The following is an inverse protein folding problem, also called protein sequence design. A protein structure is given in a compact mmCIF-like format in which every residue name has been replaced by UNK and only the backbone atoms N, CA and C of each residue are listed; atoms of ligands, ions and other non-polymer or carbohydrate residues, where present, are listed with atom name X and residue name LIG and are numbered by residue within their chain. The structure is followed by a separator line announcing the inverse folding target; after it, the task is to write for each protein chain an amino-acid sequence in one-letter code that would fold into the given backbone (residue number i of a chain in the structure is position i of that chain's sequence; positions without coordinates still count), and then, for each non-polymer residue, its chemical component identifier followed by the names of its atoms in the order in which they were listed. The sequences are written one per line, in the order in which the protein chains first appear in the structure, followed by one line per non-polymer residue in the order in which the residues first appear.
data_IF_148892489736
#
_entry.id   IF_148892489736
#
_cell.length_a   1.000
_cell.length_b   1.000
_cell.length_c   1.000
_cell.angle_alpha   90.00
_cell.angle_beta   90.00
_cell.angle_gamma   90.00
#
_symmetry.space_group_name_H-M   'P 1'
#
loop_
_entity.id
_entity.type
_entity.pdbx_description
1 polymer ?
#
# COMPACT_ATOMS: atom_id res chain seq x y z
N UNK A 1 41.66 75.52 -25.28
CA UNK A 1 40.30 75.44 -24.91
C UNK A 1 39.29 74.30 -25.33
N UNK A 2 38.75 73.99 -24.09
CA UNK A 2 36.99 73.47 -23.98
C UNK A 2 37.09 72.31 -25.10
N UNK A 3 36.88 71.01 -24.86
CA UNK A 3 35.61 70.31 -24.27
C UNK A 3 34.69 69.74 -25.76
N UNK A 4 34.89 68.15 -25.71
CA UNK A 4 33.81 67.07 -26.08
C UNK A 4 32.29 67.52 -26.17
N UNK A 5 31.39 66.67 -27.09
CA UNK A 5 31.59 65.23 -26.85
C UNK A 5 31.08 63.61 -27.84
N UNK A 6 31.40 62.44 -27.38
CA UNK A 6 30.73 61.60 -27.79
C UNK A 6 30.30 60.97 -29.26
N UNK A 7 30.33 60.72 -29.86
CA UNK A 7 29.34 59.48 -30.95
C UNK A 7 29.85 58.02 -30.89
N UNK A 8 28.67 57.15 -30.80
CA UNK A 8 28.67 55.84 -30.31
C UNK A 8 28.85 54.66 -31.36
N UNK A 9 29.14 53.62 -31.37
CA UNK A 9 28.81 52.41 -31.91
C UNK A 9 29.43 51.82 -32.83
N UNK A 10 29.65 50.71 -33.30
CA UNK A 10 29.83 49.80 -34.47
C UNK A 10 30.12 48.52 -33.83
N UNK A 11 29.08 47.68 -33.23
CA UNK A 11 29.04 46.31 -32.69
C UNK A 11 28.96 45.42 -34.07
N UNK A 12 30.36 44.52 -34.08
CA UNK A 12 30.42 43.70 -35.77
C UNK A 12 29.64 42.21 -35.11
N UNK A 13 28.87 41.75 -35.69
CA UNK A 13 27.70 40.45 -35.37
C UNK A 13 28.53 39.40 -36.46
N UNK A 14 28.93 38.51 -35.41
CA UNK A 14 29.11 37.21 -35.89
C UNK A 14 28.53 36.15 -35.78
N UNK A 15 27.54 35.59 -36.93
CA UNK A 15 26.33 34.94 -36.94
C UNK A 15 26.79 32.98 -37.07
N UNK A 16 26.91 32.87 -35.51
CA UNK A 16 27.25 31.09 -35.42
C UNK A 16 25.69 30.59 -36.34
N UNK A 17 25.14 30.07 -37.20
CA UNK A 17 24.45 29.07 -37.04
C UNK A 17 24.32 28.05 -36.79
N UNK A 18 23.36 27.87 -35.99
CA UNK A 18 23.33 26.23 -34.85
C UNK A 18 22.05 25.72 -35.73
N UNK A 19 22.35 24.53 -36.49
CA UNK A 19 21.28 23.66 -36.94
C UNK A 19 20.93 23.09 -35.87
N UNK A 20 19.47 22.97 -35.65
CA UNK A 20 18.80 22.21 -34.52
C UNK A 20 17.70 21.39 -35.70
N UNK A 21 18.09 19.80 -35.68
CA UNK A 21 17.14 18.65 -36.45
C UNK A 21 16.43 18.59 -35.50
N UNK A 22 15.33 18.86 -35.15
CA UNK A 22 14.22 18.25 -34.78
C UNK A 22 14.03 16.75 -35.56
N UNK A 23 14.31 15.76 -34.56
CA UNK A 23 13.58 14.55 -34.49
C UNK A 23 12.71 14.55 -34.00
N UNK A 24 11.33 14.81 -35.00
CA UNK A 24 10.16 14.00 -34.09
C UNK A 24 9.76 12.63 -33.79
N UNK A 25 9.47 12.67 -32.53
CA UNK A 25 9.19 11.47 -31.79
C UNK A 25 8.69 10.57 -32.68
N UNK A 26 8.51 9.33 -33.03
CA UNK A 26 7.18 9.00 -33.20
C UNK A 26 6.09 8.64 -32.58
N UNK A 27 4.89 9.37 -32.38
CA UNK A 27 3.76 9.30 -32.21
C UNK A 27 3.08 7.99 -32.16
N UNK A 28 3.24 7.56 -30.50
CA UNK A 28 3.59 5.97 -30.17
C UNK A 28 1.82 5.88 -30.29
N UNK A 29 1.86 4.81 -31.14
CA UNK A 29 0.30 3.95 -31.95
C UNK A 29 -0.42 3.71 -30.22
N UNK A 30 -1.49 4.31 -30.14
CA UNK A 30 -2.39 3.96 -28.89
C UNK A 30 -2.44 2.81 -29.43
N UNK A 31 -2.01 1.69 -28.25
CA UNK A 31 -2.69 0.21 -28.51
C UNK A 31 -4.07 -0.25 -28.04
N UNK A 32 -5.08 -0.69 -29.26
CA UNK A 32 -5.89 -0.66 -29.24
C UNK A 32 -7.09 -1.26 -28.07
N UNK A 33 -8.23 -0.71 -27.59
CA UNK A 33 -8.56 -0.57 -26.75
C UNK A 33 -9.28 -2.17 -26.28
N UNK A 34 -8.03 -3.29 -25.90
CA UNK A 34 -8.58 -3.98 -25.32
C UNK A 34 -9.91 -4.23 -24.15
N UNK A 35 -10.53 -5.34 -25.09
CA UNK A 35 -11.93 -4.87 -24.99
C UNK A 35 -11.61 -6.36 -23.35
N UNK A 36 -11.78 -5.28 -21.79
CA UNK A 36 -11.78 -5.41 -20.88
C UNK A 36 -13.14 -6.72 -20.63
N UNK A 37 -12.44 -7.75 -20.94
CA UNK A 37 -12.88 -9.21 -19.69
C UNK A 37 -13.71 -8.63 -18.73
N UNK A 38 -15.23 -8.74 -18.42
CA UNK A 38 -15.54 -8.60 -17.10
C UNK A 38 -14.80 -8.85 -15.78
N UNK A 39 -14.53 -8.34 -14.80
CA UNK A 39 -13.83 -9.01 -13.77
C UNK A 39 -14.82 -9.97 -13.06
N UNK A 40 -13.37 -10.51 -12.83
CA UNK A 40 -14.50 -12.16 -12.34
C UNK A 40 -14.99 -11.93 -10.68
N UNK A 41 -15.86 -12.49 -10.09
CA UNK A 41 -16.69 -12.59 -9.05
C UNK A 41 -15.55 -12.54 -7.78
N UNK A 42 -15.80 -11.86 -6.70
CA UNK A 42 -15.39 -12.10 -5.77
C UNK A 42 -15.79 -13.58 -5.32
N UNK A 43 -14.86 -14.92 -4.84
CA UNK A 43 -15.72 -16.15 -4.42
C UNK A 43 -15.64 -16.28 -2.67
N UNK A 44 -15.30 -14.76 -1.84
CA UNK A 44 -15.28 -15.08 -0.38
C UNK A 44 -14.11 -16.05 0.27
N UNK A 45 -13.28 -15.96 -0.77
CA UNK A 45 -11.89 -16.53 0.11
C UNK A 45 -11.05 -15.38 0.74
N UNK A 46 -10.76 -15.01 2.04
CA UNK A 46 -10.09 -14.35 2.73
C UNK A 46 -9.24 -15.02 3.81
N UNK A 47 -7.80 -14.16 4.02
CA UNK A 47 -7.74 -14.46 5.18
C UNK A 47 -7.50 -13.50 6.92
N UNK A 48 -7.87 -14.28 8.13
CA UNK A 48 -8.26 -13.76 8.90
C UNK A 48 -7.00 -13.92 10.28
N UNK A 49 -6.98 -12.93 10.82
CA UNK A 49 -6.24 -13.05 12.78
C UNK A 49 -7.63 -13.29 13.14
N UNK A 50 -7.70 -14.33 14.18
CA UNK A 50 -8.37 -13.86 15.46
C UNK A 50 -7.35 -14.41 16.78
N UNK A 51 -8.04 -13.04 17.17
CA UNK A 51 -7.74 -12.62 18.53
C UNK A 51 -8.02 -13.71 19.83
N UNK A 52 -8.53 -14.83 19.47
CA UNK A 52 -8.09 -15.86 20.71
C UNK A 52 -6.66 -16.61 21.04
N UNK A 53 -7.03 -17.70 21.95
CA UNK A 53 -6.24 -18.04 22.67
C UNK A 53 -4.96 -18.45 21.44
N UNK A 54 -3.44 -17.38 21.38
CA UNK A 54 -2.69 -18.07 20.77
C UNK A 54 -2.49 -17.49 18.65
N UNK A 55 -3.70 -16.25 18.97
CA UNK A 55 -3.71 -15.35 17.72
C UNK A 55 -3.03 -16.05 16.45
N UNK A 56 -4.28 -17.51 16.30
CA UNK A 56 -4.10 -18.01 15.07
C UNK A 56 -4.85 -16.86 13.66
N UNK A 57 -3.91 -17.31 12.76
CA UNK A 57 -4.09 -16.41 11.51
C UNK A 57 -4.34 -17.84 10.91
N UNK A 58 -5.66 -17.78 9.69
CA UNK A 58 -6.11 -18.81 8.98
C UNK A 58 -6.77 -18.22 7.81
N UNK A 59 -6.84 -18.98 6.68
CA UNK A 59 -7.45 -18.74 5.34
C UNK A 59 -9.07 -19.39 5.56
N UNK A 60 -10.05 -18.30 4.96
CA UNK A 60 -11.66 -19.56 4.69
C UNK A 60 -11.54 -19.23 3.62
N UNK A 61 -12.17 -20.19 3.09
CA UNK A 61 -12.76 -20.79 1.94
C UNK A 61 -14.32 -21.17 1.90
N UNK A 62 -15.11 -20.77 1.32
CA UNK A 62 -16.66 -21.21 1.43
C UNK A 62 -16.57 -22.48 0.83
N UNK A 63 -17.36 -23.48 1.75
CA UNK A 63 -17.28 -24.49 1.69
C UNK A 63 -16.82 -25.65 2.52
N UNK A 64 -15.33 -25.04 2.49
CA UNK A 64 -14.41 -25.82 2.98
C UNK A 64 -13.91 -25.13 4.49
N UNK A 65 -14.54 -23.81 4.69
CA UNK A 65 -14.42 -23.47 6.66
C UNK A 65 -13.18 -22.96 6.44
N UNK A 66 -12.28 -22.86 7.42
CA UNK A 66 -11.11 -22.39 8.19
C UNK A 66 -9.90 -23.30 7.76
N UNK A 67 -8.76 -22.60 7.73
CA UNK A 67 -7.45 -23.39 7.75
C UNK A 67 -6.54 -22.78 7.90
N UNK A 68 -5.93 -23.56 9.25
CA UNK A 68 -4.82 -22.69 9.91
C UNK A 68 -3.10 -22.11 8.77
N UNK A 69 -2.77 -20.95 8.82
CA UNK A 69 -1.65 -20.71 7.93
C UNK A 69 -0.32 -20.71 9.01
N UNK A 70 -0.81 -20.36 10.51
CA UNK A 70 0.19 -19.91 10.92
C UNK A 70 -0.50 -18.99 12.50
N UNK A 71 0.33 -18.17 13.37
CA UNK A 71 0.33 -17.96 14.35
C UNK A 71 0.87 -16.64 14.64
N UNK A 72 -0.02 -15.51 15.04
CA UNK A 72 0.69 -14.30 15.07
C UNK A 72 1.91 -14.18 15.83
N UNK A 73 3.18 -13.87 14.96
CA UNK A 73 4.47 -13.96 15.43
C UNK A 73 4.25 -12.69 16.66
N UNK A 74 5.21 -12.58 17.62
CA UNK A 74 5.32 -12.14 18.80
C UNK A 74 5.72 -10.62 19.04
N UNK A 75 6.50 -10.25 17.44
CA UNK A 75 7.35 -8.96 17.25
C UNK A 75 5.63 -8.10 16.94
N UNK A 76 4.62 -8.75 16.80
CA UNK A 76 3.38 -7.92 15.79
C UNK A 76 3.60 -7.71 14.63
N UNK A 77 5.09 -7.73 13.54
CA UNK A 77 5.04 -7.86 12.10
C UNK A 77 5.17 -8.51 11.46
N UNK A 78 3.50 -8.37 10.98
CA UNK A 78 3.79 -9.40 9.99
C UNK A 78 2.76 -9.27 8.94
N UNK A 79 2.07 -10.25 7.57
CA UNK A 79 1.58 -9.65 6.54
C UNK A 79 1.35 -10.96 6.19
N UNK A 80 -0.12 -11.02 5.60
CA UNK A 80 -0.91 -12.52 4.95
C UNK A 80 -0.31 -11.70 3.22
N UNK A 81 -0.22 -13.15 2.44
CA UNK A 81 0.38 -12.74 0.76
C UNK A 81 -1.25 -12.95 0.44
N UNK A 82 -1.16 -12.06 -0.76
CA UNK A 82 -2.67 -11.73 -1.71
C UNK A 82 -3.15 -13.30 -2.24
N UNK A 83 -2.21 -14.33 -2.43
CA UNK A 83 -2.95 -15.77 -2.62
C UNK A 83 -3.61 -16.44 -1.66
N UNK A 84 -3.27 -15.67 -0.36
CA UNK A 84 -3.89 -16.14 1.19
C UNK A 84 -2.94 -17.36 1.50
N UNK A 85 -1.40 -17.60 1.14
CA UNK A 85 -1.08 -19.50 1.16
C UNK A 85 0.31 -19.00 2.09
N UNK A 86 0.66 -18.21 2.29
CA UNK A 86 2.20 -17.81 2.70
C UNK A 86 1.50 -16.76 3.62
N UNK A 87 2.29 -16.29 4.86
CA UNK A 87 2.65 -15.39 5.94
C UNK A 87 4.38 -14.61 5.91
N UNK A 88 4.67 -13.65 5.95
CA UNK A 88 5.65 -12.67 5.57
C UNK A 88 5.48 -12.46 7.00
N UNK A 89 6.76 -12.35 8.07
CA UNK A 89 6.98 -11.40 8.77
C UNK A 89 8.66 -11.57 9.67
N UNK A 90 8.81 -10.71 10.31
CA UNK A 90 9.96 -10.13 11.11
C UNK A 90 9.94 -10.64 12.11
N UNK A 91 11.38 -11.31 12.26
CA UNK A 91 12.04 -11.61 13.61
C UNK A 91 12.40 -10.85 14.51
N UNK A 92 12.83 -11.02 15.66
CA UNK A 92 13.27 -9.96 16.62
C UNK A 92 14.85 -9.55 16.29
N UNK A 93 15.66 -10.90 15.50
CA UNK A 93 17.04 -10.35 14.84
C UNK A 93 16.98 -9.88 13.96
N UNK A 94 15.63 -9.47 12.92
CA UNK A 94 15.24 -8.61 12.08
C UNK A 94 15.66 -9.53 10.95
N UNK A 95 15.04 -11.00 10.90
CA UNK A 95 14.79 -11.76 9.93
C UNK A 95 13.59 -11.52 9.06
N UNK A 96 13.78 -11.35 7.75
CA UNK A 96 12.17 -11.18 7.25
C UNK A 96 12.04 -12.76 6.75
N UNK A 97 10.97 -13.81 7.04
CA UNK A 97 10.68 -15.16 6.74
C UNK A 97 9.42 -14.79 6.31
N UNK A 98 9.48 -15.69 4.86
CA UNK A 98 7.94 -16.69 4.35
C UNK A 98 7.68 -17.85 4.20
N UNK A 99 6.57 -17.61 4.45
CA UNK A 99 5.78 -19.12 4.60
C UNK A 99 4.81 -19.60 5.63
N UNK A 100 4.53 -20.68 5.63
CA UNK A 100 3.37 -21.29 6.63
C UNK A 100 3.89 -22.10 7.61
N UNK A 101 3.62 -21.65 8.81
CA UNK A 101 4.54 -22.24 10.05
C UNK A 101 6.05 -22.64 9.96
N UNK A 102 6.26 -23.92 10.16
CA UNK A 102 7.81 -24.50 10.44
C UNK A 102 8.14 -24.50 9.22
N UNK A 103 7.25 -24.13 7.69
CA UNK A 103 8.52 -24.44 6.96
C UNK A 103 9.20 -22.91 6.14
N UNK A 104 8.77 -22.35 6.96
CA UNK A 104 9.26 -20.39 6.15
C UNK A 104 10.60 -20.34 6.29
N UNK A 105 11.41 -19.95 5.16
CA UNK A 105 12.51 -19.87 4.89
C UNK A 105 12.70 -18.36 5.25
N UNK A 106 14.02 -18.04 5.41
CA UNK A 106 14.31 -16.64 5.46
C UNK A 106 15.06 -15.52 4.24
N UNK A 107 14.11 -14.96 3.96
CA UNK A 107 14.69 -14.35 2.45
C UNK A 107 15.30 -12.67 2.61
N UNK A 108 15.29 -12.41 3.74
CA UNK A 108 16.34 -10.91 3.93
C UNK A 108 16.49 -10.82 5.57
N UNK A 109 17.46 -10.10 5.42
CA UNK A 109 18.09 -9.74 7.22
C UNK A 109 18.68 -8.21 7.24
N UNK A 110 18.05 -8.05 8.24
CA UNK A 110 18.95 -6.07 8.74
C UNK A 110 17.50 -5.29 8.55
N UNK A 111 16.44 -6.08 8.44
CA UNK A 111 14.97 -5.77 8.98
C UNK A 111 14.87 -4.78 10.36
N UNK A 112 13.92 -3.49 9.85
CA UNK A 112 13.89 -3.23 11.62
C UNK A 112 12.95 -3.85 12.47
N UNK A 113 13.48 -4.29 13.33
CA UNK A 113 13.12 -5.37 14.40
C UNK A 113 12.44 -4.62 15.96
N UNK A 114 11.56 -4.91 16.04
CA UNK A 114 11.36 -4.28 17.69
C UNK A 114 10.34 -3.02 17.40
N UNK A 115 10.15 -2.65 16.47
CA UNK A 115 9.39 -1.59 15.85
C UNK A 115 8.00 -1.93 15.24
N UNK A 116 7.19 -2.49 16.07
CA UNK A 116 6.07 -2.82 15.64
C UNK A 116 5.20 -2.46 14.29
N UNK A 117 4.87 -1.37 13.96
CA UNK A 117 4.43 -0.48 13.16
C UNK A 117 5.18 -1.05 11.35
N UNK A 118 6.70 -1.39 11.89
CA UNK A 118 7.43 -1.37 10.65
C UNK A 118 7.04 -3.17 10.09
N UNK A 119 5.61 -3.18 9.72
CA UNK A 119 5.68 -4.80 9.03
C UNK A 119 6.08 -5.01 7.97
N UNK A 120 6.62 -6.32 7.39
CA UNK A 120 6.97 -6.65 6.35
C UNK A 120 5.58 -6.63 5.24
N UNK A 121 5.53 -6.11 3.98
CA UNK A 121 3.92 -6.78 3.05
C UNK A 121 4.45 -7.42 2.02
N UNK A 122 3.56 -8.19 1.40
CA UNK A 122 3.16 -8.34 0.24
C UNK A 122 3.17 -7.22 -1.04
N UNK A 123 4.07 -7.84 -2.05
CA UNK A 123 3.73 -7.09 -3.25
C UNK A 123 2.05 -7.97 -3.57
N UNK A 124 1.18 -7.30 -4.42
CA UNK A 124 0.12 -7.88 -5.37
C UNK A 124 -0.20 -9.32 -6.06
N UNK A 125 0.98 -9.42 -6.63
CA UNK A 125 1.18 -10.58 -7.38
C UNK A 125 1.52 -12.18 -6.41
N UNK A 126 1.57 -11.63 -4.94
CA UNK A 126 2.62 -12.49 -4.71
C UNK A 126 3.94 -13.29 -4.72
N UNK A 127 4.43 -12.61 -4.91
CA UNK A 127 5.58 -12.98 -5.35
C UNK A 127 7.32 -12.25 -4.48
N UNK A 128 7.07 -11.21 -4.19
CA UNK A 128 7.54 -10.25 -3.52
C UNK A 128 7.19 -9.19 -2.14
N UNK A 129 7.99 -9.26 -1.40
CA UNK A 129 8.22 -8.61 0.16
C UNK A 129 8.69 -7.21 0.20
N UNK A 130 8.14 -6.08 0.68
CA UNK A 130 8.60 -5.16 0.65
C UNK A 130 8.81 -5.01 2.53
N UNK A 131 9.93 -4.20 2.96
CA UNK A 131 10.24 -4.16 4.37
C UNK A 131 11.37 -3.01 4.55
N UNK A 132 10.98 -2.85 5.61
CA UNK A 132 11.67 -1.24 6.15
C UNK A 132 13.28 -1.77 7.18
N UNK A 133 14.49 -1.38 6.36
CA UNK A 133 15.49 -2.00 6.97
C UNK A 133 15.77 -0.78 8.38
N UNK A 134 16.80 -1.29 8.62
CA UNK A 134 17.29 -1.47 10.23
C UNK A 134 18.42 -0.18 10.09
N UNK A 135 18.28 1.16 10.30
CA UNK A 135 18.44 2.45 10.25
C UNK A 135 18.70 3.52 11.47
N UNK A 136 19.42 4.14 11.23
CA UNK A 136 19.34 5.36 12.60
C UNK A 136 18.90 7.12 12.12
N UNK A 137 18.43 6.92 10.71
CA UNK A 137 17.44 7.93 10.55
C UNK A 137 16.28 8.27 10.27
N UNK A 138 15.89 9.29 10.86
CA UNK A 138 14.18 9.10 10.49
C UNK A 138 12.99 9.15 9.62
N UNK A 139 13.92 9.02 8.47
CA UNK A 139 13.13 8.87 7.25
C UNK A 139 14.07 7.12 7.46
N UNK A 140 13.00 6.27 6.88
CA UNK A 140 13.39 4.65 6.66
C UNK A 140 14.34 4.37 5.51
N UNK A 141 14.60 3.52 4.90
CA UNK A 141 14.90 2.94 3.76
C UNK A 141 14.02 1.78 3.51
N UNK A 142 13.39 1.95 2.27
CA UNK A 142 12.50 0.59 1.89
C UNK A 142 13.35 -0.48 1.10
N UNK A 143 13.29 -1.79 0.81
CA UNK A 143 13.70 -2.56 0.09
C UNK A 143 12.83 -3.58 -0.16
N UNK A 144 12.65 -4.30 -1.21
CA UNK A 144 11.41 -5.53 -1.94
C UNK A 144 12.44 -6.36 -2.19
N UNK A 145 12.45 -7.82 -1.80
CA UNK A 145 13.00 -9.34 -2.02
C UNK A 145 11.65 -10.01 -2.87
N UNK A 146 12.52 -11.05 -3.37
CA UNK A 146 11.36 -11.96 -3.95
C UNK A 146 11.48 -13.01 -2.85
N UNK A 147 10.30 -13.52 -3.19
CA UNK A 147 9.84 -14.84 -1.90
C UNK A 147 10.73 -16.51 -2.13
N UNK A 148 11.95 -16.04 -2.84
CA UNK A 148 13.16 -17.02 -2.99
C UNK A 148 14.01 -16.20 -2.47
N UNK A 149 14.20 -14.97 -1.23
CA UNK A 149 15.45 -14.11 -1.27
C UNK A 149 16.58 -13.78 -2.05
N UNK A 150 15.83 -14.04 -3.38
CA UNK A 150 16.68 -13.42 -4.89
C UNK A 150 15.86 -11.86 -5.23
N UNK A 151 16.75 -11.15 -6.12
CA UNK A 151 16.55 -9.65 -6.37
C UNK A 151 16.65 -8.68 -5.71
N UNK A 152 16.78 -8.77 -4.20
CA UNK A 152 16.33 -7.93 -3.44
C UNK A 152 17.65 -6.71 -4.07
N UNK A 153 16.36 -5.47 -3.60
CA UNK A 153 16.90 -4.16 -3.89
C UNK A 153 16.28 -3.24 -2.88
N UNK A 154 17.17 -1.65 -2.89
CA UNK A 154 16.63 -0.92 -2.79
C UNK A 154 15.20 0.07 -3.33
N UNK A 155 14.18 0.02 -2.80
CA UNK A 155 13.29 0.88 -3.36
C UNK A 155 13.14 2.36 -3.36
N UNK A 156 13.08 2.74 -2.27
CA UNK A 156 13.43 4.03 -2.20
C UNK A 156 13.51 4.36 -0.29
N UNK A 157 13.74 5.72 -0.20
CA UNK A 157 13.72 6.27 1.19
C UNK A 157 12.66 7.31 1.82
N UNK A 158 12.12 6.56 2.72
CA UNK A 158 10.52 7.34 2.96
C UNK A 158 10.26 7.80 4.39
N UNK A 159 9.66 8.97 4.89
CA UNK A 159 9.16 9.18 6.41
C UNK A 159 8.04 8.17 6.54
N UNK A 160 7.06 8.03 5.35
CA UNK A 160 5.91 6.92 5.85
C UNK A 160 6.41 5.42 6.02
N UNK A 161 7.21 5.01 7.23
CA UNK A 161 7.47 3.75 7.28
C UNK A 161 6.63 2.49 8.00
N UNK A 162 5.83 3.42 8.42
CA UNK A 162 4.61 2.29 9.30
C UNK A 162 3.37 1.83 8.58
N UNK A 163 2.99 0.32 8.63
CA UNK A 163 2.33 0.33 7.76
C UNK A 163 2.05 -0.02 6.46
N UNK A 164 3.36 -0.35 5.72
CA UNK A 164 3.13 0.08 4.36
C UNK A 164 1.51 -0.71 3.68
N UNK A 165 1.50 -0.34 2.57
CA UNK A 165 0.78 -0.98 1.56
C UNK A 165 1.13 -0.71 0.13
N UNK A 166 0.61 -1.79 -0.44
CA UNK A 166 1.18 -1.75 -1.97
C UNK A 166 -0.03 -1.02 -2.79
N UNK A 167 0.61 -0.62 -3.94
CA UNK A 167 -0.75 -0.27 -5.21
C UNK A 167 -1.32 -1.64 -5.70
N UNK A 168 -2.79 -1.86 -6.06
CA UNK A 168 -2.91 -2.66 -6.34
C UNK A 168 -2.07 -3.08 -7.63
N UNK A 169 -1.38 -2.25 -8.11
CA UNK A 169 -0.76 -3.02 -9.78
C UNK A 169 0.61 -3.02 -9.25
N UNK A 170 1.33 -3.21 -8.06
CA UNK A 170 2.81 -3.22 -7.82
C UNK A 170 3.87 -2.21 -7.84
N UNK A 171 3.05 -0.78 -7.98
CA UNK A 171 4.14 0.26 -8.62
C UNK A 171 3.94 0.73 -7.44
N UNK A 172 3.95 1.02 -6.39
CA UNK A 172 3.50 2.19 -5.19
C UNK A 172 3.46 1.29 -4.19
N UNK A 173 4.36 2.22 -3.06
CA UNK A 173 4.25 1.97 -1.63
C UNK A 173 3.82 3.18 -0.81
N UNK A 174 2.85 2.69 -0.09
CA UNK A 174 2.49 3.99 1.34
C UNK A 174 2.13 3.52 2.60
N UNK A 175 2.81 4.32 3.59
CA UNK A 175 2.97 3.96 4.62
C UNK A 175 2.74 5.58 5.71
N UNK A 176 2.60 5.11 6.76
CA UNK A 176 2.18 6.30 7.78
C UNK A 176 3.82 6.52 8.33
N UNK A 177 4.06 8.10 8.61
CA UNK A 177 5.35 8.80 9.50
C UNK A 177 5.04 7.46 10.91
N UNK A 178 6.12 7.53 11.33
CA UNK A 178 6.21 7.24 12.96
C UNK A 178 5.54 8.05 13.74
N UNK A 179 5.77 9.37 13.18
CA UNK A 179 5.19 9.97 14.20
C UNK A 179 3.82 10.57 14.02
N UNK A 180 2.99 9.95 13.60
CA UNK A 180 1.46 10.03 12.53
C UNK A 180 1.31 10.89 12.01
N UNK A 181 2.17 11.87 11.72
CA UNK A 181 1.83 13.00 10.82
C UNK A 181 2.13 12.88 9.90
N UNK A 182 0.95 12.65 9.21
CA UNK A 182 0.34 12.00 7.20
C UNK A 182 1.17 11.07 7.02
N UNK A 183 1.05 10.64 5.70
CA UNK A 183 1.04 9.66 4.89
C UNK A 183 2.05 9.97 3.82
N UNK A 184 2.87 9.16 3.64
CA UNK A 184 4.10 8.81 2.29
C UNK A 184 3.74 8.38 1.44
N UNK A 185 3.98 8.44 0.11
CA UNK A 185 3.68 7.42 -1.12
C UNK A 185 4.66 7.45 -1.52
N UNK A 186 5.55 6.29 -2.02
CA UNK A 186 6.33 5.74 -2.26
C UNK A 186 6.48 4.71 -4.00
N UNK A 187 7.24 5.86 -5.15
CA UNK A 187 7.38 5.08 -6.17
C UNK A 187 8.61 4.11 -6.42
N UNK A 188 8.24 2.77 -6.68
CA UNK A 188 9.22 2.09 -6.26
C UNK A 188 10.38 1.67 -7.35
N UNK A 189 10.13 2.37 -8.53
CA UNK A 189 10.77 2.50 -10.28
C UNK A 189 11.66 3.50 -9.39
N UNK A 190 11.12 4.64 -9.12
CA UNK A 190 12.13 6.07 -9.49
C UNK A 190 12.93 6.11 -7.55
N UNK A 191 12.01 5.58 -6.68
CA UNK A 191 12.54 5.78 -5.56
C UNK A 191 12.06 7.29 -4.82
N UNK A 192 11.50 7.90 -5.91
CA UNK A 192 10.58 9.53 -5.19
C UNK A 192 9.54 8.79 -4.28
N UNK A 193 9.50 9.47 -3.15
CA UNK A 193 8.63 9.40 -1.95
C UNK A 193 7.84 10.77 -1.74
N UNK A 194 6.63 10.89 -1.81
CA UNK A 194 5.87 11.76 -1.73
C UNK A 194 4.88 12.05 -0.87
N UNK A 195 4.25 13.32 0.07
CA UNK A 195 3.41 13.41 0.74
C UNK A 195 2.59 13.21 0.51
N UNK A 196 1.08 12.56 0.99
CA UNK A 196 -0.38 12.58 0.23
C UNK A 196 -0.85 13.72 1.10
N UNK A 197 -1.31 14.89 -0.06
CA UNK A 197 -2.19 16.04 0.55
C UNK A 197 -3.34 16.05 1.17
N UNK A 198 -3.73 17.13 2.53
CA UNK A 198 -4.70 16.58 3.01
C UNK A 198 -4.77 15.64 4.14
N UNK A 199 -3.88 14.86 4.42
CA UNK A 199 -3.43 13.65 5.52
C UNK A 199 -3.20 14.40 6.43
N UNK A 200 -3.29 15.07 7.20
CA UNK A 200 -2.52 15.73 8.68
C UNK A 200 -2.20 14.66 9.48
N UNK A 201 -3.20 13.95 10.09
CA UNK A 201 -2.98 12.51 11.11
C UNK A 201 -3.50 10.88 10.45
N UNK A 202 -2.54 10.20 10.38
CA UNK A 202 -2.84 8.86 10.39
C UNK A 202 -2.25 7.57 11.29
N UNK A 203 -2.77 6.64 11.37
CA UNK A 203 -1.72 5.13 12.23
C UNK A 203 -2.17 3.93 11.00
N UNK A 204 -2.51 4.04 10.59
CA UNK A 204 -2.96 3.06 9.21
C UNK A 204 -3.28 3.44 7.94
N UNK A 205 -2.16 2.85 7.13
CA UNK A 205 -2.52 2.39 5.26
C UNK A 205 -2.76 1.05 5.08
N UNK A 206 -4.57 0.99 4.63
CA UNK A 206 -4.99 -0.47 4.34
C UNK A 206 -4.90 -0.72 3.13
N UNK A 207 -4.72 -0.13 1.89
CA UNK A 207 -4.50 -0.24 0.53
C UNK A 207 -4.51 1.36 -0.26
N UNK A 208 -3.52 1.00 -1.45
CA UNK A 208 -3.86 1.92 -2.27
C UNK A 208 -4.30 1.98 -3.77
N UNK A 209 -5.34 2.44 -4.19
CA UNK A 209 -5.79 2.16 -6.02
C UNK A 209 -4.36 1.71 -6.63
N UNK A 210 -5.12 0.87 -7.75
CA UNK A 210 -4.30 0.53 -9.35
C UNK A 210 -3.06 1.06 -9.17
N UNK A 211 -3.58 2.20 -9.88
CA UNK A 211 -2.64 3.43 -10.23
C UNK A 211 -2.01 4.43 -8.76
N UNK A 212 -2.09 4.17 -8.00
CA UNK A 212 -1.95 4.81 -6.60
C UNK A 212 -2.02 5.92 -6.08
N UNK A 213 -3.29 6.73 -7.38
CA UNK A 213 -3.62 8.19 -7.04
C UNK A 213 -4.75 8.19 -5.77
N UNK A 214 -5.07 6.90 -5.05
CA UNK A 214 -5.75 6.78 -4.39
C UNK A 214 -5.46 6.09 -3.21
N UNK A 215 -5.20 6.13 -1.59
CA UNK A 215 -5.27 5.97 -0.75
C UNK A 215 -6.17 5.38 0.24
N UNK A 216 -6.46 4.55 0.55
CA UNK A 216 -7.11 4.23 2.10
C UNK A 216 -6.48 4.34 3.30
N UNK A 217 -6.89 5.41 4.21
CA UNK A 217 -6.37 5.44 5.71
C UNK A 217 -7.18 5.44 6.61
N UNK A 218 -6.35 4.98 7.65
CA UNK A 218 -7.66 5.77 9.22
C UNK A 218 -6.98 6.75 9.67
N UNK A 219 -7.58 8.11 9.21
CA UNK A 219 -7.17 9.36 10.03
C UNK A 219 -7.77 9.72 11.07
N UNK A 220 -6.64 9.88 12.15
CA UNK A 220 -6.52 10.21 13.39
C UNK A 220 -6.85 11.58 13.66
N UNK A 221 -7.92 11.71 15.04
CA UNK A 221 -8.16 13.61 15.53
C UNK A 221 -6.99 13.83 16.21
N UNK A 222 -6.91 15.30 16.38
CA UNK A 222 -5.55 15.29 17.11
C UNK A 222 -5.22 15.34 18.75
N UNK A 223 -6.15 14.78 19.07
CA UNK A 223 -6.04 14.28 20.50
C UNK A 223 -6.36 12.53 20.98
N UNK A 224 -6.67 12.14 19.88
CA UNK A 224 -6.34 10.34 19.36
C UNK A 224 -4.68 9.64 20.08
N UNK A 225 -4.94 9.05 20.66
CA UNK A 225 -3.46 8.27 20.87
C UNK A 225 -2.96 7.70 19.23
N UNK A 226 -1.49 7.74 19.30
CA UNK A 226 -1.01 7.70 18.09
C UNK A 226 -0.34 6.43 18.29
N UNK A 227 0.80 5.75 17.68
CA UNK A 227 0.56 4.12 17.43
C UNK A 227 0.06 3.99 16.52
N UNK A 228 0.26 2.36 16.54
CA UNK A 228 -0.16 1.04 15.58
C UNK A 228 -1.87 0.98 15.24
N UNK A 229 -2.39 1.77 16.02
CA UNK A 229 -4.07 2.28 16.25
C UNK A 229 -5.17 1.01 16.24
N UNK A 230 -5.97 0.80 16.04
CA UNK A 230 -6.49 -0.81 15.66
C UNK A 230 -5.74 -1.48 15.19
N UNK A 231 -4.78 -1.76 14.15
CA UNK A 231 -4.31 -2.39 13.28
C UNK A 231 -4.19 -3.98 14.10
N UNK A 232 -4.23 -5.32 13.55
CA UNK A 232 -4.89 -5.61 12.24
C UNK A 232 -6.50 -5.21 12.18
N UNK A 233 -7.09 -4.92 12.78
CA UNK A 233 -8.67 -4.86 13.62
C UNK A 233 -8.92 -3.31 12.70
N UNK A 234 -10.42 -3.37 13.00
CA UNK A 234 -11.24 -2.49 12.36
C UNK A 234 -11.44 -1.12 12.85
N UNK A 235 -11.43 0.00 11.39
CA UNK A 235 -11.16 1.45 11.52
C UNK A 235 -12.16 1.93 10.31
N UNK A 236 -12.83 3.20 10.54
CA UNK A 236 -13.14 3.63 9.84
C UNK A 236 -12.65 4.21 9.01
N UNK A 237 -12.53 3.64 7.63
CA UNK A 237 -11.91 4.04 6.47
C UNK A 237 -11.84 5.24 6.20
N UNK A 238 -11.05 6.21 5.59
CA UNK A 238 -11.23 7.13 4.77
C UNK A 238 -10.33 7.23 3.23
N UNK A 239 -10.61 7.17 2.01
CA UNK A 239 -10.41 7.37 0.95
C UNK A 239 -9.64 8.47 0.32
N UNK A 240 -8.65 9.04 0.23
CA UNK A 240 -7.90 10.17 -0.26
C UNK A 240 -7.15 10.00 -1.23
N UNK A 241 -7.15 11.58 -2.38
CA UNK A 241 -6.24 11.61 -3.66
C UNK A 241 -5.02 12.14 -2.97
N UNK A 242 -3.94 11.54 -3.72
CA UNK A 242 -2.79 11.40 -2.93
C UNK A 242 -2.02 13.13 -3.39
N UNK A 243 -2.31 13.51 -4.88
CA UNK A 243 -1.84 14.41 -5.42
C UNK A 243 -2.75 16.05 -4.60
N UNK A 244 -4.34 16.00 -4.56
CA UNK A 244 -5.44 17.12 -4.00
C UNK A 244 -5.27 17.15 -2.55
N UNK A 245 -5.71 15.46 -1.80
CA UNK A 245 -6.03 15.34 -0.96
C UNK A 245 -7.61 15.60 -0.46
N UNK A 246 -8.45 15.64 -1.70
CA UNK A 246 -9.38 15.84 -2.01
C UNK A 246 -9.99 14.40 -1.10
N UNK A 247 -11.23 14.25 -0.56
CA UNK A 247 -11.46 13.03 0.20
C UNK A 247 -12.46 12.39 -1.06
N UNK A 248 -12.68 11.31 -1.10
CA UNK A 248 -13.57 10.36 -2.26
C UNK A 248 -14.72 9.71 -1.25
N UNK A 249 -15.73 10.37 -1.46
CA UNK A 249 -16.83 9.71 -0.97
C UNK A 249 -16.69 7.75 -1.35
N UNK A 250 -17.35 6.81 0.19
CA UNK A 250 -17.23 5.33 -0.31
C UNK A 250 -19.09 5.54 0.48
N UNK A 251 -20.07 5.43 -0.68
CA UNK A 251 -21.40 5.59 -0.70
C UNK A 251 -21.82 3.94 -0.37
N UNK A 252 -21.80 3.57 1.12
CA UNK A 252 -21.63 2.57 1.53
C UNK A 252 -22.28 2.82 3.27
N UNK A 253 -24.00 2.60 3.28
CA UNK A 253 -24.40 2.36 4.60
C UNK A 253 -23.89 1.29 5.34
N UNK A 254 -24.20 2.20 6.80
CA UNK A 254 -23.52 1.28 8.12
C UNK A 254 -22.25 1.52 8.16
N UNK A 255 -21.70 1.19 9.77
CA UNK A 255 -20.41 0.73 10.35
C UNK A 255 -19.20 0.43 9.18
N UNK A 256 -18.48 0.86 8.51
CA UNK A 256 -17.55 0.94 7.78
C UNK A 256 -16.07 0.64 8.73
N UNK A 257 -15.34 -0.88 9.01
CA UNK A 257 -14.46 -1.10 9.51
C UNK A 257 -13.18 -1.37 8.77
N UNK A 258 -13.18 -1.00 7.47
CA UNK A 258 -12.11 -1.26 6.59
C UNK A 258 -12.67 -0.97 4.94
N UNK A 259 -11.69 -0.88 3.75
CA UNK A 259 -11.97 -0.79 2.56
C UNK A 259 -10.55 -0.81 1.77
N UNK A 260 -10.21 -1.76 0.93
CA UNK A 260 -9.37 -2.72 0.11
C UNK A 260 -9.61 -2.09 -1.46
N UNK A 261 -8.36 -1.65 -1.97
CA UNK A 261 -8.72 -1.70 -3.49
C UNK A 261 -8.30 -2.90 -4.14
N UNK A 262 -8.46 -3.60 -5.34
CA UNK A 262 -8.76 -4.16 -6.29
C UNK A 262 -7.76 -4.02 -7.31
N UNK A 263 -7.03 -4.76 -7.62
CA UNK A 263 -5.84 -4.64 -8.91
C UNK A 263 -6.79 -4.37 -9.75
N UNK A 264 -8.22 -4.68 -10.11
CA UNK A 264 -9.03 -4.07 -11.18
C UNK A 264 -9.80 -2.83 -11.10
N UNK A 265 -9.29 -2.17 -9.99
CA UNK A 265 -10.12 -0.90 -9.72
C UNK A 265 -11.45 -0.88 -8.93
N UNK A 266 -11.68 -1.80 -8.48
CA UNK A 266 -12.83 -1.95 -7.53
C UNK A 266 -12.33 -1.66 -6.11
N UNK A 267 -13.29 -1.24 -5.26
CA UNK A 267 -13.04 -1.18 -4.17
C UNK A 267 -14.04 -1.80 -3.00
N UNK A 268 -13.21 -2.70 -2.33
CA UNK A 268 -14.01 -4.20 -1.16
C UNK A 268 -14.11 -2.84 0.03
N UNK A 269 -15.15 -2.39 0.65
CA UNK A 269 -15.23 -2.02 1.95
C UNK A 269 -16.30 -3.24 2.50
N UNK A 270 -15.59 -2.84 4.18
CA UNK A 270 -15.88 -4.08 5.17
C UNK A 270 -17.00 -3.27 5.91
N UNK A 271 -18.12 -3.98 6.12
CA UNK A 271 -19.02 -3.39 6.99
C UNK A 271 -19.41 -4.37 8.35
N UNK A 272 -19.57 -3.46 9.34
CA UNK A 272 -19.71 -4.36 10.46
C UNK A 272 -21.03 -4.74 10.45
N UNK A 273 -21.55 -5.60 10.98
CA UNK A 273 -22.39 -6.53 11.14
C UNK A 273 -23.27 -7.52 12.24
N UNK A 274 -24.38 -7.41 12.89
CA UNK A 274 -24.67 -8.08 14.17
C UNK A 274 -24.32 -9.68 14.44
N UNK A 275 -24.98 -10.01 13.22
CA UNK A 275 -24.39 -11.72 13.01
C UNK A 275 -23.04 -11.49 12.50
N UNK A 276 -22.74 -11.64 11.14
CA UNK A 276 -21.17 -11.20 10.64
C UNK A 276 -21.16 -10.31 9.85
N UNK A 277 -20.10 -9.80 9.43
CA UNK A 277 -19.53 -8.70 8.49
C UNK A 277 -20.06 -9.08 6.89
N UNK A 278 -19.74 -7.89 6.27
CA UNK A 278 -20.06 -7.89 5.17
C UNK A 278 -18.91 -7.24 4.29
N UNK A 279 -18.83 -7.95 2.69
CA UNK A 279 -17.98 -6.98 1.93
C UNK A 279 -18.47 -6.83 1.05
N UNK A 280 -18.45 -5.39 0.85
CA UNK A 280 -19.21 -4.72 -0.37
C UNK A 280 -18.30 -4.35 -1.65
N UNK A 281 -18.54 -4.71 -2.70
CA UNK A 281 -17.75 -4.81 -3.79
C UNK A 281 -18.14 -3.22 -4.42
N UNK A 282 -17.62 -2.06 -4.48
CA UNK A 282 -17.68 -1.19 -5.72
C UNK A 282 -16.72 -1.32 -6.85
N UNK A 283 -17.95 -1.25 -7.78
CA UNK A 283 -17.00 -0.04 -9.08
C UNK A 283 -16.36 0.81 -8.99
N UNK A 284 -15.51 1.43 -10.15
CA UNK A 284 -14.84 2.44 -10.12
C UNK A 284 -15.47 3.81 -10.04
N UNK A 285 -16.52 3.71 -9.99
CA UNK A 285 -17.62 4.99 -10.38
C UNK A 285 -18.66 4.91 -9.29
N UNK A 286 -18.10 3.95 -7.86
CA UNK A 286 -18.60 3.97 -6.60
C UNK A 286 -20.35 3.59 -6.42
N UNK A 287 -20.55 2.48 -7.89
CA UNK A 287 -21.76 1.89 -7.71
C UNK A 287 -21.47 0.70 -7.16
N UNK A 288 -22.41 -0.22 -6.19
CA UNK A 288 -22.70 -1.53 -5.44
C UNK A 288 -22.86 -2.30 -6.95
N UNK A 289 -21.40 -3.26 -6.93
CA UNK A 289 -21.40 -4.57 -7.70
C UNK A 289 -21.60 -6.16 -7.38
N UNK A 290 -21.24 -6.18 -5.80
CA UNK A 290 -21.22 -7.45 -5.24
C UNK A 290 -21.74 -6.89 -3.85
N UNK A 291 -22.15 -7.98 -3.21
CA UNK A 291 -22.00 -8.25 -1.32
C UNK A 291 -21.40 -9.11 -1.34
N UNK A 292 -21.16 -10.01 -0.18
CA UNK A 292 -20.60 -10.86 0.26
C UNK A 292 -20.74 -10.79 1.76
N UNK A 293 -21.35 -11.89 2.27
CA UNK A 293 -21.78 -11.92 3.98
C UNK A 293 -19.95 -12.75 3.79
N UNK A 294 -19.30 -12.44 5.52
CA UNK A 294 -18.05 -13.20 5.84
C UNK A 294 -18.90 -14.07 6.63
N UNK A 295 -17.69 -15.49 6.82
CA UNK A 295 -18.33 -16.40 8.12
C UNK A 295 -18.79 -15.44 9.02
N UNK A 296 -19.82 -16.35 10.35
CA UNK A 296 -19.98 -15.69 11.65
C UNK A 296 -18.86 -15.62 12.12
N UNK A 297 -17.76 -17.03 12.35
CA UNK A 297 -16.84 -16.91 13.08
C UNK A 297 -15.92 -15.53 12.91
N UNK A 298 -15.63 -15.23 11.78
CA UNK A 298 -14.70 -14.00 11.16
C UNK A 298 -15.62 -12.76 11.80
N UNK A 299 -16.83 -12.94 12.16
CA UNK A 299 -17.40 -10.89 12.78
C UNK A 299 -16.36 -9.78 14.10
N UNK A 300 -15.51 -10.67 14.64
CA UNK A 300 -14.50 -10.24 15.72
C UNK A 300 -12.98 -10.93 15.52
N UNK A 301 -12.75 -10.88 13.77
CA UNK A 301 -11.62 -11.44 13.57
C UNK A 301 -10.86 -10.13 12.74
N UNK A 302 -9.90 -9.56 12.63
CA UNK A 302 -8.92 -8.63 11.65
C UNK A 302 -9.07 -9.53 10.29
N UNK A 303 -9.22 -9.11 9.06
CA UNK A 303 -9.43 -8.93 7.88
C UNK A 303 -8.09 -8.56 7.28
N UNK A 304 -6.73 -9.47 7.11
CA UNK A 304 -5.91 -9.72 6.76
C UNK A 304 -6.01 -9.51 5.47
N UNK A 305 -6.05 -10.39 4.29
CA UNK A 305 -6.59 -10.21 2.59
C UNK A 305 -7.44 -11.17 2.56
N UNK A 306 -7.89 -10.31 1.34
CA UNK A 306 -9.14 -10.72 0.10
C UNK A 306 -8.54 -11.61 -0.86
N UNK A 307 -8.45 -12.71 -0.72
CA UNK A 307 -8.41 -13.83 -2.05
C UNK A 307 -8.74 -13.58 -3.44
N UNK A 308 -7.59 -13.50 -4.38
CA UNK A 308 -7.95 -13.04 -5.79
C UNK A 308 -7.99 -14.29 -6.55
#
# INVERSE_FOLDING_TARGET
MNTRPLSAAVLSTALAAALTAALAAPAAAAAPAGTYARPKPLIGVAVYLSYGKGFPISRYEPGKGFTKLGVMPMTGQFSASPDGRKLAWITDRGYVRVGSGSTAATVARGAAAGFPCATPVWSPDSRRVAYVKKGNSDAGSVSVVGTDGRGGRKAGTTLGVCHLAWSADGRYLAGYAGTTEGVYRLDVRTGKAVKVKGVGLANHVQSLSPDGTKVVVAPLSRNAPGGDGSWPGGFRPAVVDVATGKKAAIPVKGSLIGAFYLRDGRLVVRVAGRAANTLVVLDKNGRQVQRLTEPAAARRQALLQIVR
#
